data_IF_222540747582
#
_entry.id   IF_222540747582
#
_cell.length_a   1.000
_cell.length_b   1.000
_cell.length_c   1.000
_cell.angle_alpha   90.00
_cell.angle_beta   90.00
_cell.angle_gamma   90.00
#
_symmetry.space_group_name_H-M   'P 1'
#
loop_
_entity.id
_entity.type
_entity.pdbx_description
1 polymer ?
#
# COMPACT_ATOMS: atom_id res chain seq x y z
N UNK A 1 7.58 -4.57 -19.17
CA UNK A 1 7.32 -5.80 -18.56
C UNK A 1 8.98 -5.29 -17.66
N UNK A 2 10.08 -4.56 -17.75
CA UNK A 2 11.16 -4.61 -17.31
C UNK A 2 10.67 -3.54 -15.54
N UNK A 3 9.62 -2.22 -15.60
CA UNK A 3 9.33 -1.74 -14.68
C UNK A 3 8.37 -3.00 -13.74
N UNK A 4 7.86 -3.35 -14.20
CA UNK A 4 7.20 -4.27 -13.49
C UNK A 4 7.88 -4.99 -12.01
N UNK A 5 8.75 -5.53 -12.79
CA UNK A 5 10.13 -6.24 -12.52
C UNK A 5 10.92 -5.32 -11.57
N UNK A 6 11.34 -4.31 -11.68
CA UNK A 6 12.43 -3.40 -11.33
C UNK A 6 11.25 -3.19 -9.89
N UNK A 7 10.11 -2.98 -9.55
CA UNK A 7 9.15 -2.47 -8.27
C UNK A 7 8.78 -3.82 -7.83
N UNK A 8 8.94 -5.02 -7.99
CA UNK A 8 9.00 -6.13 -7.36
C UNK A 8 10.52 -6.22 -6.41
N UNK A 9 11.78 -6.25 -7.14
CA UNK A 9 12.87 -6.14 -7.15
C UNK A 9 12.42 -5.12 -5.58
N UNK A 10 12.47 -3.95 -6.08
CA UNK A 10 12.72 -2.60 -4.93
C UNK A 10 11.43 -3.54 -3.91
N UNK A 11 10.75 -3.80 -3.82
CA UNK A 11 9.49 -4.27 -3.18
C UNK A 11 10.36 -4.75 -1.89
N UNK A 12 11.05 -6.04 -2.64
CA UNK A 12 11.60 -6.97 -1.51
C UNK A 12 12.47 -6.33 -0.33
N UNK A 13 13.19 -5.98 -0.73
CA UNK A 13 14.03 -4.64 -0.33
C UNK A 13 13.69 -4.45 1.09
N UNK A 14 12.93 -3.05 0.64
CA UNK A 14 11.54 -2.24 1.24
C UNK A 14 11.20 -2.49 2.19
N UNK A 15 10.48 -3.70 2.10
CA UNK A 15 9.26 -4.29 2.92
C UNK A 15 10.28 -5.07 3.59
N UNK A 16 11.48 -5.98 3.68
CA UNK A 16 12.32 -6.00 4.81
C UNK A 16 12.41 -5.12 6.35
N UNK A 17 13.13 -3.96 5.48
CA UNK A 17 13.32 -2.94 6.24
C UNK A 17 12.05 -1.97 6.94
N UNK A 18 11.22 -2.52 5.88
CA UNK A 18 10.08 -1.72 7.26
C UNK A 18 9.16 -2.84 8.13
N UNK A 19 9.24 -3.95 7.67
CA UNK A 19 8.83 -5.16 8.66
C UNK A 19 9.56 -5.59 10.23
N UNK A 20 10.79 -5.00 9.59
CA UNK A 20 11.91 -4.61 10.89
C UNK A 20 11.59 -3.24 11.75
N UNK A 21 11.00 -2.21 11.27
CA UNK A 21 10.65 -1.55 11.43
C UNK A 21 9.63 -1.23 12.22
N UNK A 22 8.37 -1.90 12.22
CA UNK A 22 7.01 -2.30 12.46
C UNK A 22 7.04 -3.06 13.85
N UNK A 23 8.20 -4.08 13.79
CA UNK A 23 8.39 -5.13 14.92
C UNK A 23 8.99 -4.10 15.79
N UNK A 24 9.99 -2.64 15.83
CA UNK A 24 10.95 -2.07 17.21
C UNK A 24 9.17 -1.20 17.33
N UNK A 25 8.20 -0.70 16.34
CA UNK A 25 7.35 0.57 16.96
C UNK A 25 6.39 -0.51 17.50
N UNK A 26 6.47 -1.74 17.72
CA UNK A 26 5.07 -2.48 18.20
C UNK A 26 5.56 -2.65 19.85
N UNK A 27 6.91 -3.20 19.53
CA UNK A 27 7.52 -2.94 21.16
C UNK A 27 7.98 -1.83 21.79
N UNK A 28 8.05 -0.48 20.88
CA UNK A 28 8.14 0.60 21.51
C UNK A 28 6.06 0.82 22.10
N UNK A 29 5.63 0.71 21.62
CA UNK A 29 3.84 0.68 22.13
C UNK A 29 3.99 -0.06 23.57
N UNK A 30 4.47 -1.51 23.45
CA UNK A 30 4.63 -2.46 24.67
C UNK A 30 4.57 -1.69 25.50
N UNK A 31 6.17 -1.06 25.74
CA UNK A 31 6.51 -0.35 27.13
C UNK A 31 6.22 1.21 27.27
N UNK A 32 5.39 1.64 26.27
CA UNK A 32 4.52 2.90 26.47
C UNK A 32 3.54 2.41 27.79
N UNK A 33 2.67 1.62 27.15
CA UNK A 33 1.66 0.87 27.48
C UNK A 33 1.91 0.48 29.23
N UNK A 34 2.69 -0.44 29.34
CA UNK A 34 3.62 -0.53 30.64
C UNK A 34 3.56 -0.06 31.06
N UNK A 35 4.01 1.39 30.68
CA UNK A 35 4.38 2.48 31.95
C UNK A 35 3.57 3.45 32.13
N UNK A 36 2.48 3.33 31.49
CA UNK A 36 0.78 4.15 31.71
C UNK A 36 0.85 5.12 31.03
N UNK A 37 1.71 5.26 29.80
CA UNK A 37 1.74 6.89 28.64
C UNK A 37 0.84 6.29 27.79
N UNK A 38 -0.34 6.43 27.87
CA UNK A 38 -1.43 5.96 26.53
C UNK A 38 -1.55 7.12 26.12
N UNK A 39 -1.24 8.41 25.96
CA UNK A 39 -0.67 9.38 25.24
C UNK A 39 0.10 9.19 23.99
N UNK A 40 1.42 8.99 24.99
CA UNK A 40 2.37 8.44 23.92
C UNK A 40 2.16 7.42 23.25
N UNK A 41 1.69 6.19 23.80
CA UNK A 41 1.11 5.14 22.94
C UNK A 41 0.32 5.51 22.16
N UNK A 42 -0.61 5.91 21.77
CA UNK A 42 -1.71 6.57 21.04
C UNK A 42 -1.31 7.19 19.71
N UNK A 43 -0.04 8.41 20.04
CA UNK A 43 1.03 8.56 19.02
C UNK A 43 1.82 7.74 18.33
N UNK A 44 2.27 6.86 18.75
CA UNK A 44 3.10 5.62 18.59
C UNK A 44 2.75 4.69 17.64
N UNK A 45 1.15 4.39 18.22
CA UNK A 45 0.40 3.69 17.06
C UNK A 45 -0.13 3.81 16.01
N UNK A 46 -0.29 5.06 15.94
CA UNK A 46 -0.47 5.90 14.44
C UNK A 46 0.38 5.61 13.27
N UNK A 47 2.24 6.14 14.04
CA UNK A 47 2.71 5.34 13.20
C UNK A 47 2.97 4.01 13.34
N UNK A 48 3.17 3.17 13.96
CA UNK A 48 3.01 1.87 14.01
C UNK A 48 2.21 1.43 12.72
N UNK A 49 1.13 1.70 12.66
CA UNK A 49 -0.07 1.02 11.72
C UNK A 49 -0.06 1.57 10.30
N UNK A 50 0.30 3.17 9.77
CA UNK A 50 1.16 3.64 8.89
C UNK A 50 2.12 3.07 8.34
N UNK A 51 3.05 2.15 8.82
CA UNK A 51 3.98 1.52 8.30
C UNK A 51 3.76 0.05 8.16
N UNK A 52 2.65 -0.55 9.25
CA UNK A 52 1.93 -1.68 8.74
C UNK A 52 1.28 -1.38 7.37
N UNK A 53 0.46 -0.48 7.27
CA UNK A 53 -0.65 -0.79 6.49
C UNK A 53 0.59 -0.13 4.61
N UNK A 54 1.80 0.26 4.88
CA UNK A 54 2.76 0.45 4.15
C UNK A 54 3.45 -1.08 3.19
N UNK A 55 3.56 -1.40 4.40
CA UNK A 55 3.90 -3.29 3.87
C UNK A 55 3.20 -4.07 3.45
N UNK A 56 1.39 -4.03 3.92
CA UNK A 56 0.59 -4.88 3.24
C UNK A 56 0.12 -3.98 2.09
N UNK A 57 0.46 -2.45 1.72
CA UNK A 57 0.21 -2.44 0.04
C UNK A 57 1.71 -2.59 -0.69
N UNK A 58 2.08 -2.79 -0.03
CA UNK A 58 3.55 -3.66 -1.14
C UNK A 58 3.23 -4.65 -1.65
N UNK A 59 3.06 -5.69 -0.65
CA UNK A 59 2.51 -6.51 -0.69
C UNK A 59 1.35 -7.31 -1.73
N UNK A 60 0.34 -6.42 -1.77
CA UNK A 60 -0.76 -6.14 -2.62
C UNK A 60 -0.02 -5.79 -4.35
N UNK A 61 0.95 -4.79 -4.39
CA UNK A 61 1.62 -4.27 -5.48
C UNK A 61 2.56 -4.74 -5.92
N UNK A 62 2.91 -5.33 -5.09
CA UNK A 62 3.75 -6.90 -5.52
C UNK A 62 3.18 -8.31 -6.57
N UNK A 63 2.10 -8.31 -6.05
CA UNK A 63 1.08 -9.32 -6.43
C UNK A 63 0.47 -9.15 -7.94
N UNK A 64 -0.01 -7.36 -7.85
CA UNK A 64 -0.26 -7.06 -9.18
C UNK A 64 0.74 -7.14 -10.53
N UNK A 65 1.85 -6.75 -10.13
CA UNK A 65 2.93 -6.48 -10.88
C UNK A 65 3.17 -8.02 -11.63
N UNK A 66 2.79 -8.85 -10.70
CA UNK A 66 3.46 -10.34 -11.24
C UNK A 66 2.37 -10.97 -12.45
N UNK A 67 1.21 -10.59 -11.37
CA UNK A 67 -0.06 -10.28 -12.91
C UNK A 67 -0.04 -10.36 -13.62
N UNK A 68 0.46 -8.45 -13.90
CA UNK A 68 0.61 -7.67 -15.65
C UNK A 68 1.52 -8.46 -15.95
N UNK A 69 2.91 -8.90 -15.59
CA UNK A 69 4.23 -9.94 -16.19
C UNK A 69 3.64 -10.88 -16.80
N UNK A 70 2.67 -11.32 -15.85
CA UNK A 70 2.04 -12.78 -16.73
C UNK A 70 1.42 -12.59 -18.07
N UNK A 71 0.91 -11.23 -18.23
CA UNK A 71 -0.10 -11.27 -19.14
C UNK A 71 0.66 -9.93 -19.80
N UNK A 72 1.32 -9.71 -20.21
CA UNK A 72 2.10 -8.21 -20.70
C UNK A 72 1.48 -8.86 -22.63
N UNK A 73 1.47 -9.52 -23.04
CA UNK A 73 0.90 -10.27 -24.37
C UNK A 73 -0.88 -9.09 -24.37
N UNK A 74 -1.74 -9.86 -23.69
CA UNK A 74 -2.93 -9.03 -23.92
C UNK A 74 -2.68 -7.74 -23.64
N UNK A 75 -1.86 -7.14 -22.79
CA UNK A 75 -2.03 -5.86 -22.43
C UNK A 75 -1.36 -5.18 -23.71
N UNK A 76 -0.31 -5.84 -24.25
CA UNK A 76 0.32 -4.43 -25.48
C UNK A 76 -0.79 -4.89 -27.00
N UNK A 77 -1.39 -5.97 -26.93
CA UNK A 77 -2.02 -6.16 -28.12
C UNK A 77 -3.34 -5.66 -28.27
N UNK A 78 -4.08 -5.01 -27.14
CA UNK A 78 -5.46 -4.23 -27.12
C UNK A 78 -5.15 -2.93 -26.90
N UNK A 79 -5.70 -2.54 -27.80
CA UNK A 79 -5.89 -0.95 -27.54
C UNK A 79 -6.49 -0.53 -26.14
N UNK A 80 -7.85 -1.01 -26.02
CA UNK A 80 -8.33 -1.06 -24.30
C UNK A 80 -7.96 -1.74 -23.66
N UNK A 81 -8.24 -0.92 -21.96
CA UNK A 81 -7.72 -1.66 -21.05
C UNK A 81 -8.85 -2.95 -20.84
N UNK A 82 -8.00 -4.51 -21.07
CA UNK A 82 -8.75 -5.51 -20.73
C UNK A 82 -9.85 -5.22 -19.04
N UNK A 83 -11.13 -5.70 -19.00
CA UNK A 83 -11.61 -5.82 -18.00
C UNK A 83 -10.67 -5.95 -17.05
N UNK A 84 -10.08 -7.84 -17.16
CA UNK A 84 -9.45 -8.75 -16.18
C UNK A 84 -8.48 -8.43 -15.97
N UNK A 85 -8.04 -7.18 -16.16
CA UNK A 85 -6.61 -6.54 -16.02
C UNK A 85 -6.83 -4.99 -15.47
N UNK A 86 -7.75 -4.86 -15.58
CA UNK A 86 -8.30 -3.27 -14.98
C UNK A 86 -7.89 -3.41 -13.99
N UNK A 87 -8.42 -4.25 -12.17
CA UNK A 87 -7.96 -3.79 -11.67
C UNK A 87 -6.34 -3.83 -11.08
N UNK A 88 -5.63 -4.25 -11.70
CA UNK A 88 -4.35 -4.20 -11.56
C UNK A 88 -3.64 -3.66 -11.62
N UNK A 89 -3.95 -2.67 -12.94
CA UNK A 89 -3.66 -1.76 -13.53
C UNK A 89 -4.14 -0.43 -12.86
N UNK A 90 -4.85 -0.04 -12.49
CA UNK A 90 -6.01 0.75 -12.24
C UNK A 90 -5.21 1.14 -10.50
N UNK A 91 -4.56 -0.31 -9.80
CA UNK A 91 -4.27 0.11 -8.33
C UNK A 91 -2.68 0.70 -8.21
N UNK A 92 -1.79 0.08 -9.37
CA UNK A 92 -1.05 0.15 -9.53
C UNK A 92 -0.75 1.75 -10.20
N UNK A 93 -1.54 2.42 -10.87
CA UNK A 93 -1.60 3.66 -11.22
C UNK A 93 -1.85 4.88 -10.17
N UNK A 94 -3.16 4.26 -9.22
CA UNK A 94 -3.09 5.05 -7.97
C UNK A 94 -1.91 4.62 -6.88
N UNK A 95 -1.93 3.63 -6.76
CA UNK A 95 -0.49 3.65 -5.67
C UNK A 95 0.88 4.58 -6.09
N UNK A 96 0.88 5.00 -7.36
CA UNK A 96 1.91 5.59 -8.05
C UNK A 96 2.83 6.80 -7.10
N UNK A 97 1.92 8.13 -6.99
CA UNK A 97 1.92 9.02 -6.46
C UNK A 97 1.94 8.73 -5.07
N UNK A 98 2.00 7.68 -4.34
CA UNK A 98 1.47 7.82 -2.95
C UNK A 98 2.30 6.54 -2.57
N UNK A 99 3.69 5.80 -2.90
CA UNK A 99 4.71 4.92 -2.71
C UNK A 99 5.81 5.93 -3.25
N UNK A 100 6.82 6.89 -3.05
CA UNK A 100 7.72 7.98 -3.07
C UNK A 100 8.63 7.02 -3.09
N UNK A 101 9.07 5.77 -2.86
CA UNK A 101 9.79 4.91 -2.13
C UNK A 101 10.09 3.96 -3.97
N UNK A 102 9.15 3.96 -4.12
CA UNK A 102 8.75 3.33 -5.51
C UNK A 102 8.63 4.06 -6.99
N UNK A 103 9.71 4.71 -7.71
CA UNK A 103 9.49 5.61 -8.66
C UNK A 103 9.50 4.93 -9.50
N UNK A 104 9.60 3.57 -10.16
CA UNK A 104 8.93 3.09 -11.18
C UNK A 104 7.55 2.78 -11.41
N UNK A 105 6.79 3.27 -10.19
CA UNK A 105 4.92 3.38 -10.67
C UNK A 105 4.84 4.06 -11.06
N UNK A 106 5.64 5.46 -11.20
CA UNK A 106 5.36 6.86 -11.67
C UNK A 106 5.47 6.34 -12.89
N UNK A 107 6.78 6.13 -13.55
CA UNK A 107 6.88 5.10 -15.08
C UNK A 107 5.83 4.52 -15.85
N UNK A 108 5.55 3.48 -14.98
CA UNK A 108 4.21 2.54 -15.24
C UNK A 108 3.07 3.34 -15.34
N UNK A 109 2.78 4.50 -14.73
CA UNK A 109 1.59 5.29 -14.67
C UNK A 109 1.43 6.03 -16.25
N UNK A 110 3.30 6.31 -16.20
CA UNK A 110 3.08 7.23 -17.80
C UNK A 110 3.11 6.22 -18.97
N UNK A 111 3.29 5.15 -18.83
CA UNK A 111 3.16 4.02 -20.15
C UNK A 111 1.79 3.47 -20.45
N UNK A 112 1.12 3.53 -19.01
CA UNK A 112 -0.46 3.64 -19.30
C UNK A 112 -0.74 4.63 -19.82
N UNK A 113 -0.32 6.10 -19.64
CA UNK A 113 -1.25 7.22 -19.66
C UNK A 113 -1.12 7.26 -21.10
N UNK A 114 -0.05 6.81 -21.78
CA UNK A 114 0.61 6.90 -23.19
C UNK A 114 0.01 6.23 -23.96
N UNK A 115 -1.16 4.65 -23.64
CA UNK A 115 -1.75 3.90 -24.45
C UNK A 115 -2.89 3.57 -24.37
N UNK A 116 -3.85 4.34 -23.49
CA UNK A 116 -5.10 4.50 -22.56
C UNK A 116 -5.81 5.65 -22.56
N UNK A 117 -5.04 6.72 -22.67
CA UNK A 117 -4.88 7.85 -22.72
C UNK A 117 -5.44 8.55 -21.13
N UNK A 118 -5.14 10.28 -21.11
CA UNK A 118 -5.33 10.97 -19.84
C UNK A 118 -6.68 11.20 -18.73
N UNK A 119 -7.49 10.62 -19.61
CA UNK A 119 -8.77 10.59 -19.08
C UNK A 119 -9.16 9.21 -18.20
N UNK A 120 -8.71 7.87 -19.13
CA UNK A 120 -8.41 7.04 -18.17
C UNK A 120 -7.92 7.03 -17.09
N UNK A 121 -6.47 7.87 -16.62
CA UNK A 121 -5.82 8.26 -15.75
C UNK A 121 -6.51 9.02 -14.70
N UNK A 122 -7.16 9.79 -15.36
CA UNK A 122 -7.52 11.12 -14.70
C UNK A 122 -8.70 10.14 -13.34
N UNK A 123 -9.84 9.52 -14.08
CA UNK A 123 -11.03 8.51 -13.50
C UNK A 123 -10.43 7.68 -12.54
N UNK A 124 -8.84 7.19 -12.26
CA UNK A 124 -8.11 6.52 -11.75
C UNK A 124 -7.79 7.26 -10.08
N UNK A 125 -7.13 8.00 -10.87
CA UNK A 125 -6.71 8.98 -9.72
C UNK A 125 -7.33 9.60 -8.78
N UNK A 126 -8.43 9.85 -9.20
CA UNK A 126 -9.82 11.00 -8.60
C UNK A 126 -11.03 9.91 -8.24
N UNK A 127 -10.10 8.85 -8.22
CA UNK A 127 -11.21 7.61 -7.65
C UNK A 127 -12.85 7.94 -8.35
N UNK A 128 -13.00 7.97 -9.36
CA UNK A 128 -14.72 8.35 -10.07
C UNK A 128 -15.01 7.18 -10.13
N UNK A 129 -16.57 6.90 -10.38
CA UNK A 129 -17.25 5.84 -10.55
C UNK A 129 -16.28 5.32 -12.14
N UNK A 130 -16.41 3.17 -11.53
CA UNK A 130 -15.70 2.84 -12.51
C UNK A 130 -14.46 2.73 -12.66
N UNK A 131 -13.68 3.46 -11.99
CA UNK A 131 -12.04 3.24 -11.88
C UNK A 131 -11.45 2.10 -11.77
N UNK A 132 -11.85 1.28 -10.88
CA UNK A 132 -11.39 -0.37 -10.92
C UNK A 132 -10.66 -0.01 -9.92
N UNK A 133 -10.06 0.81 -9.26
CA UNK A 133 -9.08 0.36 -8.40
C UNK A 133 -9.36 -0.59 -6.92
N UNK A 134 -8.36 -1.51 -6.53
CA UNK A 134 -9.05 -2.46 -5.72
C UNK A 134 -8.95 -1.50 -4.20
N UNK A 135 -10.00 -2.03 -3.15
CA UNK A 135 -10.79 -1.48 -2.59
C UNK A 135 -9.69 -1.38 -1.64
N UNK A 136 -8.50 -2.63 -1.42
CA UNK A 136 -7.27 -2.71 -0.33
C UNK A 136 -6.44 -1.48 -0.41
N UNK A 137 -6.42 -1.68 -2.30
CA UNK A 137 -4.64 -0.45 -2.17
C UNK A 137 -5.54 0.55 -1.62
N UNK A 138 -6.76 1.02 -1.97
CA UNK A 138 -7.29 2.84 -1.68
C UNK A 138 -7.20 2.53 0.15
N UNK A 139 -7.04 1.50 0.95
CA UNK A 139 -7.99 1.39 2.71
C UNK A 139 -6.01 1.82 2.93
N UNK A 140 -5.38 0.81 2.44
CA UNK A 140 -3.94 0.76 3.10
C UNK A 140 -3.05 2.21 2.33
N UNK A 141 -3.19 2.69 1.12
CA UNK A 141 -2.59 3.43 0.77
C UNK A 141 -3.51 4.96 1.19
N UNK A 142 -4.56 5.28 2.11
CA UNK A 142 -5.33 6.27 2.18
C UNK A 142 -4.39 7.12 3.78
N UNK A 143 -4.44 8.22 3.01
CA UNK A 143 -4.16 9.27 4.30
C UNK A 143 -4.95 10.02 4.73
N UNK A 144 -6.23 9.48 5.00
CA UNK A 144 -7.19 9.85 5.96
C UNK A 144 -6.49 9.16 7.58
N UNK A 145 -7.12 10.45 8.39
CA UNK A 145 -6.67 9.90 9.69
C UNK A 145 -7.15 8.82 10.36
N UNK A 146 -6.74 8.04 11.19
CA UNK A 146 -6.98 6.49 12.09
C UNK A 146 -8.31 7.07 12.83
N UNK A 147 -9.21 6.53 13.03
CA UNK A 147 -10.00 6.53 14.17
C UNK A 147 -9.83 5.92 15.51
N UNK A 148 -9.78 6.69 16.55
CA UNK A 148 -10.00 6.28 18.09
C UNK A 148 -10.47 4.39 18.33
N UNK A 149 -10.92 4.08 17.53
CA UNK A 149 -11.54 2.66 17.60
C UNK A 149 -10.31 1.73 16.93
N UNK A 150 -9.46 1.89 15.87
CA UNK A 150 -8.63 1.50 15.22
C UNK A 150 -7.25 1.77 16.06
N UNK A 151 -6.63 2.75 16.97
CA UNK A 151 -5.92 3.22 17.35
C UNK A 151 -5.78 2.33 18.90
N UNK A 152 -7.15 2.03 19.05
CA UNK A 152 -7.44 1.34 20.11
C UNK A 152 -7.52 -0.61 20.07
N UNK A 153 -7.86 -0.90 19.03
CA UNK A 153 -7.99 -1.99 18.68
C UNK A 153 -6.41 -2.36 18.66
N UNK A 154 -5.55 -1.50 17.94
CA UNK A 154 -4.08 -1.61 18.05
C UNK A 154 -2.97 -1.73 19.43
N UNK A 155 -3.56 -1.50 20.19
CA UNK A 155 -2.84 -0.73 21.30
C UNK A 155 -3.33 -2.52 22.16
N UNK A 156 -4.61 -2.61 22.22
CA UNK A 156 -4.91 -3.74 22.60
C UNK A 156 -3.75 -5.11 22.13
N UNK A 157 -4.34 -5.01 20.99
CA UNK A 157 -3.20 -6.00 20.31
C UNK A 157 -2.22 -6.34 20.55
N UNK A 158 -0.88 -5.10 20.23
CA UNK A 158 -0.04 -4.88 21.12
C UNK A 158 -0.10 -5.44 22.55
N UNK A 159 -0.64 -5.07 23.52
CA UNK A 159 -0.85 -5.35 25.22
C UNK A 159 -1.51 -7.02 24.87
N UNK A 160 -1.78 -7.31 24.14
CA UNK A 160 -2.11 -9.01 23.87
C UNK A 160 -0.22 -9.55 24.04
N UNK A 161 0.03 -9.53 22.72
CA UNK A 161 1.28 -10.07 21.71
C UNK A 161 2.64 -9.73 23.02
N UNK A 162 2.20 -8.74 23.83
CA UNK A 162 3.81 -8.55 24.64
C UNK A 162 3.24 -9.15 26.18
N UNK A 163 2.18 -9.28 26.58
CA UNK A 163 1.28 -9.77 27.67
C UNK A 163 1.67 -8.75 28.82
N UNK A 164 1.36 -7.82 28.25
CA UNK A 164 1.17 -5.74 29.06
C UNK A 164 -0.07 -6.20 29.58
N UNK A 165 -0.55 -5.84 31.03
CA UNK A 165 -1.64 -5.97 31.31
C UNK A 165 -1.86 -4.01 31.38
N UNK A 166 -3.07 -3.62 30.18
CA UNK A 166 -3.37 -2.48 30.02
C UNK A 166 -4.67 -2.76 29.39
#
# INVERSE_FOLDING_TARGET
KTQLRLVVSRIKILRNKREIQVKHLRRDVAQLLQNKQDGNARTRVEHAIREQNMVDAYSLIEGYCEFLASRIQSISGKKECPPELKEAIASLIYAGPRCADLPELLEIRSIFSAKYGKQFIATIVELRVGCGVGKKIVEKLSTQPLTAAMKLNFMAEVAKEHNVNW
#
